data_IF_154034182757
#
_entry.id   IF_154034182757
#
_cell.length_a   1.000
_cell.length_b   1.000
_cell.length_c   1.000
_cell.angle_alpha   90.00
_cell.angle_beta   90.00
_cell.angle_gamma   90.00
#
_symmetry.space_group_name_H-M   'P 1'
#
loop_
_entity.id
_entity.type
_entity.pdbx_description
1 polymer ?
#
# COMPACT_ATOMS: atom_id res chain seq x y z
N UNK A 1 -5.64 23.93 19.69
CA UNK A 1 -4.54 23.07 19.08
C UNK A 1 -3.80 22.52 20.21
N UNK A 2 -2.71 21.39 19.63
CA UNK A 2 -2.06 20.37 20.62
C UNK A 2 -1.10 20.92 21.18
N UNK A 3 -0.58 22.08 21.24
CA UNK A 3 0.33 23.42 21.45
C UNK A 3 -0.51 23.93 23.25
N UNK A 4 -1.74 23.69 23.59
CA UNK A 4 -2.62 24.13 23.94
C UNK A 4 -3.30 23.15 24.98
N UNK A 5 -3.55 21.75 24.59
CA UNK A 5 -4.38 21.01 24.65
C UNK A 5 -3.46 19.29 24.97
N UNK A 6 -2.66 18.97 24.62
CA UNK A 6 -1.82 18.40 24.42
C UNK A 6 -0.31 18.33 25.53
N UNK A 7 -0.13 17.40 26.58
CA UNK A 7 0.93 17.79 26.99
C UNK A 7 2.32 17.80 26.00
N UNK A 8 2.02 16.53 25.11
CA UNK A 8 3.71 15.81 23.78
C UNK A 8 3.61 17.42 23.22
N UNK A 9 2.39 17.92 22.76
CA UNK A 9 2.34 19.07 21.50
C UNK A 9 2.58 20.48 22.22
N UNK A 10 2.56 21.10 23.62
CA UNK A 10 2.90 21.70 24.25
C UNK A 10 4.52 21.66 24.40
N UNK A 11 5.21 20.64 24.79
CA UNK A 11 6.47 20.01 25.14
C UNK A 11 7.07 20.52 23.92
N UNK A 12 6.59 19.80 22.55
CA UNK A 12 7.03 20.00 21.56
C UNK A 12 7.08 21.34 20.07
N UNK A 13 6.10 21.82 20.87
CA UNK A 13 5.63 23.18 20.31
C UNK A 13 6.99 24.59 20.79
N UNK A 14 7.81 24.06 21.53
CA UNK A 14 8.97 24.72 22.13
C UNK A 14 10.36 24.45 21.02
N UNK A 15 10.25 23.46 20.62
CA UNK A 15 11.32 23.38 19.71
C UNK A 15 10.78 24.30 18.71
N UNK A 16 10.03 24.74 18.44
CA UNK A 16 9.66 25.22 17.20
C UNK A 16 8.81 26.69 17.55
N UNK A 17 9.33 27.53 18.16
CA UNK A 17 9.14 28.77 18.68
C UNK A 17 8.14 28.86 19.43
N UNK A 18 7.69 28.23 20.09
CA UNK A 18 6.75 27.92 21.34
C UNK A 18 5.30 28.23 21.39
N UNK A 19 4.51 27.99 22.08
CA UNK A 19 2.65 27.64 22.06
C UNK A 19 1.85 29.06 21.44
N UNK A 20 1.21 28.34 20.65
CA UNK A 20 0.47 29.54 19.59
C UNK A 20 -0.11 30.14 20.43
N UNK A 21 0.51 31.72 20.00
CA UNK A 21 0.35 32.85 20.64
C UNK A 21 -1.05 33.50 21.36
N UNK A 22 -1.63 34.13 22.05
CA UNK A 22 -2.80 34.71 22.53
C UNK A 22 -3.94 35.46 21.45
N UNK A 23 -3.08 35.84 20.89
CA UNK A 23 -3.66 36.82 19.33
C UNK A 23 -3.62 36.26 18.28
N UNK A 24 -3.24 34.91 17.73
CA UNK A 24 -2.54 34.19 16.90
C UNK A 24 -4.32 33.79 15.95
N UNK A 25 -4.93 34.20 15.22
CA UNK A 25 -5.72 33.89 14.37
C UNK A 25 -5.82 32.73 13.53
N UNK A 26 -6.42 31.44 14.74
CA UNK A 26 -6.28 30.68 14.22
C UNK A 26 -7.31 30.10 13.73
N UNK A 27 -7.52 29.48 12.53
CA UNK A 27 -7.90 28.62 11.28
C UNK A 27 -9.04 29.58 9.90
N UNK A 28 -7.50 30.56 9.92
CA UNK A 28 -7.88 32.28 9.18
C UNK A 28 -7.43 31.74 7.79
N UNK A 29 -5.92 30.82 8.18
CA UNK A 29 -5.24 31.01 6.78
C UNK A 29 -6.03 30.01 5.81
N UNK A 30 -6.15 31.11 4.56
CA UNK A 30 -6.76 30.57 3.27
C UNK A 30 -5.93 29.26 2.68
N UNK A 31 -4.63 29.44 2.57
CA UNK A 31 -3.33 28.19 1.87
C UNK A 31 -3.02 27.38 3.06
N UNK A 32 -2.67 27.22 4.10
CA UNK A 32 -2.03 26.43 5.11
C UNK A 32 -2.81 25.84 6.31
N UNK A 33 -3.90 24.92 5.48
CA UNK A 33 -4.69 24.46 6.63
C UNK A 33 -4.35 23.29 7.53
N UNK A 34 -4.91 23.09 8.57
CA UNK A 34 -4.12 22.02 9.05
C UNK A 34 -4.27 20.40 8.47
N UNK A 35 -5.17 19.67 7.11
CA UNK A 35 -5.12 19.36 6.55
C UNK A 35 -3.32 18.73 5.54
N UNK A 36 -3.40 20.39 4.97
CA UNK A 36 -2.47 20.79 4.09
C UNK A 36 -1.00 20.31 5.27
N UNK A 37 -0.95 21.19 5.71
CA UNK A 37 0.25 20.98 6.90
C UNK A 37 0.91 19.16 7.04
N UNK A 38 -0.32 18.46 7.56
CA UNK A 38 -0.04 17.26 7.60
C UNK A 38 0.28 16.24 6.43
N UNK A 39 -0.47 16.74 5.32
CA UNK A 39 0.04 16.05 4.19
C UNK A 39 1.44 16.36 3.61
N UNK A 40 2.48 17.70 4.28
CA UNK A 40 3.49 18.31 3.43
C UNK A 40 4.41 17.01 4.58
N UNK A 41 3.93 16.97 6.12
CA UNK A 41 4.50 16.21 6.91
C UNK A 41 4.44 15.00 6.08
N UNK A 42 3.41 14.16 5.86
CA UNK A 42 3.64 12.97 5.11
C UNK A 42 4.30 12.92 4.10
N UNK A 43 4.46 13.82 3.06
CA UNK A 43 5.36 14.01 1.89
C UNK A 43 6.77 13.67 2.48
N UNK A 44 7.47 14.47 3.39
CA UNK A 44 8.52 14.29 3.92
C UNK A 44 8.80 12.88 4.24
N UNK A 45 8.05 12.04 5.06
CA UNK A 45 8.35 10.87 5.57
C UNK A 45 8.31 9.92 5.17
N UNK A 46 7.26 10.06 3.45
CA UNK A 46 7.61 9.42 2.52
C UNK A 46 8.52 9.67 1.32
N UNK A 47 9.12 10.70 1.34
CA UNK A 47 10.42 11.13 0.89
C UNK A 47 11.23 10.59 1.74
N UNK A 48 11.75 10.66 2.87
CA UNK A 48 12.44 9.45 3.92
C UNK A 48 12.38 7.63 3.21
N UNK A 49 11.21 7.53 3.14
CA UNK A 49 10.89 6.13 3.43
C UNK A 49 11.79 5.67 1.91
N UNK A 50 10.91 6.65 0.99
CA UNK A 50 11.95 6.26 -0.27
C UNK A 50 13.19 6.05 -0.32
N UNK A 51 13.73 7.54 0.05
CA UNK A 51 15.36 7.36 0.63
C UNK A 51 16.07 5.80 0.98
N UNK A 52 15.29 5.49 2.26
CA UNK A 52 15.41 4.05 2.65
C UNK A 52 16.02 2.85 1.45
N UNK A 53 14.98 3.24 0.33
CA UNK A 53 14.85 1.75 -0.54
C UNK A 53 15.57 2.27 -1.95
N UNK A 54 16.30 3.77 -1.62
CA UNK A 54 17.04 4.18 -3.21
C UNK A 54 18.20 3.06 -3.08
N UNK A 55 19.40 2.41 -1.88
CA UNK A 55 20.20 1.67 -2.14
C UNK A 55 20.18 0.16 -2.59
N UNK A 56 18.77 -0.41 -2.41
CA UNK A 56 18.54 -1.34 -3.33
C UNK A 56 17.85 -1.37 -4.77
N UNK A 57 17.99 0.15 -5.02
CA UNK A 57 17.17 0.49 -6.31
C UNK A 57 18.09 0.56 -7.22
N UNK A 58 19.96 0.51 -6.63
CA UNK A 58 21.10 0.60 -7.53
C UNK A 58 21.11 -1.16 -8.52
N UNK A 59 21.47 -0.43 -9.78
CA UNK A 59 21.64 -1.45 -10.96
C UNK A 59 22.90 -1.56 -11.01
N UNK A 60 22.98 -3.14 -11.69
CA UNK A 60 24.20 -3.64 -12.55
C UNK A 60 23.80 -4.38 -14.08
N UNK A 61 24.77 -3.92 -14.74
CA UNK A 61 24.30 -4.32 -16.09
C UNK A 61 25.01 -3.16 -17.21
N UNK A 62 25.22 -3.69 -18.41
CA UNK A 62 25.37 -2.62 -19.72
C UNK A 62 24.21 -2.86 -20.53
N UNK A 63 23.46 -1.83 -21.12
CA UNK A 63 22.77 -2.20 -21.83
C UNK A 63 21.13 -1.17 -21.84
N UNK A 64 20.06 -1.53 -22.27
CA UNK A 64 18.96 -1.21 -22.63
C UNK A 64 18.22 -1.53 -21.10
N UNK A 65 16.91 -0.63 -21.13
CA UNK A 65 16.39 -0.75 -19.26
C UNK A 65 15.61 -2.14 -19.08
N UNK A 66 15.49 -3.36 -20.09
CA UNK A 66 15.29 -4.58 -19.76
C UNK A 66 16.45 -5.19 -19.07
N UNK A 67 17.38 -5.11 -19.70
CA UNK A 67 18.84 -5.46 -19.16
C UNK A 67 19.74 -5.07 -17.65
N UNK A 68 19.11 -4.29 -17.83
CA UNK A 68 19.87 -4.16 -16.05
C UNK A 68 18.59 -4.78 -14.85
N UNK A 69 19.78 -5.40 -13.99
CA UNK A 69 18.99 -5.72 -12.67
C UNK A 69 19.29 -5.00 -11.61
N UNK A 70 18.97 -5.33 -10.84
CA UNK A 70 19.32 -4.85 -9.17
C UNK A 70 20.24 -5.45 -8.60
N UNK A 71 20.66 -4.64 -8.26
CA UNK A 71 22.05 -4.92 -7.67
C UNK A 71 21.93 -5.30 -6.25
N UNK A 72 21.92 -7.08 -6.04
CA UNK A 72 21.75 -7.82 -4.96
C UNK A 72 23.28 -8.33 -4.06
N UNK A 73 24.54 -7.82 -4.74
CA UNK A 73 25.31 -8.58 -4.00
C UNK A 73 25.79 -8.21 -2.33
N UNK A 74 26.55 -9.60 -2.15
CA UNK A 74 26.91 -9.08 -0.48
C UNK A 74 25.57 -8.83 0.34
N UNK A 75 24.68 -9.99 -0.15
CA UNK A 75 23.53 -9.39 0.78
C UNK A 75 22.76 -8.47 0.92
N UNK A 76 23.58 -7.50 0.16
CA UNK A 76 23.18 -5.03 0.78
C UNK A 76 21.81 -5.41 1.04
N UNK A 77 20.83 -6.04 0.68
CA UNK A 77 19.31 -5.70 0.97
C UNK A 77 19.03 -5.52 2.58
N UNK A 78 20.06 -6.70 2.75
CA UNK A 78 19.97 -6.77 4.78
C UNK A 78 20.82 -5.56 5.58
N UNK A 79 21.83 -5.90 5.26
CA UNK A 79 22.68 -5.24 5.45
C UNK A 79 22.47 -3.46 5.32
N UNK A 80 22.03 -3.08 4.56
CA UNK A 80 21.83 -1.39 4.05
C UNK A 80 20.35 -1.10 4.35
N UNK A 81 19.70 -2.13 5.04
CA UNK A 81 17.83 -2.37 5.73
C UNK A 81 17.09 -1.36 4.49
N UNK A 82 17.79 -1.51 3.64
CA UNK A 82 16.88 -1.21 2.12
C UNK A 82 15.80 -2.30 1.68
N UNK A 83 15.76 -3.49 2.34
CA UNK A 83 14.70 -4.74 1.75
C UNK A 83 13.51 -3.95 1.59
N UNK A 84 12.84 -4.44 0.28
CA UNK A 84 11.27 -3.96 -0.36
C UNK A 84 10.73 -5.06 -1.22
N UNK A 85 9.78 -6.29 -0.92
CA UNK A 85 9.33 -7.29 -1.22
C UNK A 85 9.14 -7.03 -3.06
N UNK A 86 8.63 -5.21 -3.48
CA UNK A 86 8.38 -5.30 -4.72
C UNK A 86 9.22 -5.41 -5.57
N UNK A 87 10.28 -5.07 -5.45
CA UNK A 87 11.48 -5.42 -6.17
C UNK A 87 11.70 -7.06 -6.47
N UNK A 88 12.00 -7.62 -5.72
CA UNK A 88 12.24 -8.92 -5.89
C UNK A 88 11.31 -9.22 -6.94
N UNK A 89 9.66 -9.51 -6.21
CA UNK A 89 8.62 -9.84 -6.73
C UNK A 89 8.34 -9.47 -8.17
N UNK A 90 9.34 -8.51 -8.83
CA UNK A 90 9.33 -7.81 -10.26
C UNK A 90 9.64 -9.73 -10.83
N UNK A 91 10.35 -10.01 -10.80
CA UNK A 91 11.28 -10.86 -11.56
C UNK A 91 10.62 -12.44 -10.89
N UNK A 92 10.03 -12.63 -9.42
CA UNK A 92 9.67 -13.75 -8.90
C UNK A 92 8.40 -14.12 -9.39
N UNK A 93 7.74 -13.34 -9.71
CA UNK A 93 5.91 -13.23 -10.35
C UNK A 93 6.46 -13.34 -11.77
N UNK A 94 7.13 -13.17 -12.67
CA UNK A 94 7.26 -13.25 -13.80
C UNK A 94 6.83 -12.32 -14.10
N UNK A 95 6.57 -10.69 -13.63
CA UNK A 95 6.19 -9.68 -14.40
C UNK A 95 7.06 -8.95 -15.51
N UNK A 96 8.12 -9.58 -14.67
CA UNK A 96 9.59 -9.05 -15.89
C UNK A 96 9.31 -9.81 -17.39
N UNK A 97 8.79 -10.60 -17.18
CA UNK A 97 8.26 -11.42 -18.38
C UNK A 97 6.92 -10.75 -19.35
N UNK A 98 5.88 -10.04 -18.63
CA UNK A 98 5.06 -9.62 -18.79
C UNK A 98 3.94 -10.44 -18.86
N UNK A 99 3.94 -11.23 -18.00
CA UNK A 99 2.98 -12.78 -17.54
C UNK A 99 1.93 -12.08 -17.06
N UNK A 100 0.29 -12.41 -17.62
CA UNK A 100 -0.55 -12.12 -16.44
C UNK A 100 -0.70 -12.88 -14.78
N UNK A 101 -0.72 -12.01 -13.76
CA UNK A 101 -0.95 -12.81 -12.72
C UNK A 101 -1.90 -13.67 -12.27
N UNK A 102 -2.00 -14.82 -11.51
CA UNK A 102 -2.77 -15.73 -11.53
C UNK A 102 -2.71 -16.94 -12.74
N UNK A 103 -2.49 -16.80 -13.92
CA UNK A 103 -2.27 -17.49 -14.78
C UNK A 103 -0.88 -17.95 -14.77
N UNK A 104 -0.03 -17.13 -15.16
CA UNK A 104 1.61 -17.73 -14.90
C UNK A 104 1.77 -18.67 -13.64
N UNK A 105 2.42 -19.39 -13.93
CA UNK A 105 2.97 -20.44 -12.70
C UNK A 105 4.92 -20.49 -12.80
N UNK A 106 5.55 -21.08 -11.81
CA UNK A 106 6.48 -21.19 -11.76
C UNK A 106 6.76 -22.63 -10.43
N UNK A 107 8.67 -23.06 -10.80
CA UNK A 107 8.40 -24.31 -9.83
C UNK A 107 9.48 -23.58 -8.91
N UNK A 108 9.27 -23.61 -7.63
CA UNK A 108 10.23 -23.59 -6.53
C UNK A 108 11.34 -23.96 -6.86
N UNK A 109 12.13 -23.88 -7.01
CA UNK A 109 13.71 -24.32 -6.87
C UNK A 109 14.56 -23.79 -5.45
N UNK A 110 15.73 -25.04 -5.34
CA UNK A 110 16.68 -24.48 -4.21
C UNK A 110 17.58 -23.95 -5.00
N UNK A 111 18.74 -23.22 -4.27
CA UNK A 111 20.25 -22.63 -4.52
C UNK A 111 21.06 -23.42 -5.11
N UNK A 112 20.69 -25.14 -5.61
CA UNK A 112 21.19 -25.65 -6.51
C UNK A 112 20.43 -25.81 -7.72
N UNK A 113 19.26 -25.24 -7.56
CA UNK A 113 19.00 -25.32 -8.86
C UNK A 113 17.71 -26.68 -8.90
N UNK A 114 17.23 -27.42 -7.86
CA UNK A 114 16.57 -28.73 -7.97
C UNK A 114 15.15 -28.19 -7.18
N UNK A 115 14.01 -28.92 -7.40
CA UNK A 115 12.91 -28.62 -7.57
C UNK A 115 13.02 -28.52 -6.07
N UNK A 116 12.25 -28.04 -5.22
CA UNK A 116 11.31 -28.23 -3.83
C UNK A 116 10.19 -29.37 -4.09
N UNK A 117 10.44 -30.48 -3.48
CA UNK A 117 9.45 -31.15 -3.13
C UNK A 117 8.35 -30.78 -2.46
N UNK A 118 7.07 -31.06 -2.30
CA UNK A 118 6.04 -30.87 -1.28
C UNK A 118 6.10 -32.22 -0.31
N UNK A 119 5.60 -32.11 0.36
CA UNK A 119 5.51 -33.48 1.27
C UNK A 119 4.73 -34.59 0.52
N UNK A 120 4.21 -34.51 -0.68
CA UNK A 120 3.48 -35.59 -1.29
C UNK A 120 4.42 -35.69 -2.81
N UNK A 121 5.32 -35.76 -2.45
CA UNK A 121 6.53 -35.77 -3.82
C UNK A 121 6.47 -35.02 -5.14
N UNK A 122 5.51 -33.74 -5.19
CA UNK A 122 5.20 -33.52 -6.45
C UNK A 122 5.81 -32.06 -6.10
N UNK A 123 6.37 -31.35 -7.10
CA UNK A 123 7.22 -30.45 -7.29
C UNK A 123 6.44 -28.95 -6.97
N UNK A 124 7.05 -28.19 -5.94
CA UNK A 124 6.40 -26.95 -5.56
C UNK A 124 6.15 -26.08 -6.81
N UNK A 125 5.05 -26.12 -7.21
CA UNK A 125 4.38 -25.07 -8.15
C UNK A 125 3.58 -23.93 -7.51
N UNK A 126 4.19 -22.32 -7.46
CA UNK A 126 3.90 -21.30 -7.71
C UNK A 126 3.18 -20.36 -8.09
N UNK A 127 2.30 -19.70 -7.66
CA UNK A 127 1.23 -18.70 -8.23
C UNK A 127 1.77 -17.27 -7.35
N UNK A 128 1.07 -16.38 -7.93
CA UNK A 128 0.65 -15.26 -7.19
C UNK A 128 0.41 -14.99 -5.85
N UNK A 129 0.84 -14.50 -5.07
CA UNK A 129 0.86 -14.76 -3.56
C UNK A 129 0.02 -13.29 -3.15
N UNK A 130 -0.58 -12.64 -4.22
CA UNK A 130 -1.34 -11.57 -3.73
C UNK A 130 -2.67 -11.51 -3.90
N UNK A 131 -3.64 -10.85 -2.90
CA UNK A 131 -4.72 -10.43 -3.29
C UNK A 131 -5.48 -9.80 -5.00
N UNK A 132 -6.39 -10.57 -5.51
CA UNK A 132 -6.65 -9.81 -6.88
C UNK A 132 -6.39 -8.65 -7.21
N UNK A 133 -6.46 -7.83 -6.05
CA UNK A 133 -6.48 -6.40 -6.75
C UNK A 133 -5.10 -5.60 -6.50
N UNK A 134 -4.31 -6.06 -5.64
CA UNK A 134 -3.39 -6.03 -5.79
C UNK A 134 -2.08 -6.77 -6.70
N UNK A 135 -2.78 -7.86 -7.05
CA UNK A 135 -1.62 -8.34 -8.25
C UNK A 135 -1.66 -7.71 -9.36
N UNK A 136 -3.45 -7.26 -9.81
CA UNK A 136 -3.43 -6.80 -10.60
C UNK A 136 -3.20 -4.98 -10.70
N UNK A 137 -2.89 -4.42 -9.39
CA UNK A 137 -2.17 -3.46 -9.33
C UNK A 137 -0.72 -3.27 -9.27
N UNK A 138 -0.04 -4.79 -9.02
CA UNK A 138 1.25 -5.07 -9.50
C UNK A 138 1.64 -5.09 -11.21
N UNK A 139 0.44 -5.36 -11.82
CA UNK A 139 0.82 -5.89 -13.05
C UNK A 139 0.33 -4.60 -14.25
N UNK A 140 -0.22 -3.89 -13.39
CA UNK A 140 -0.71 -2.59 -14.08
C UNK A 140 0.80 -1.45 -13.97
N UNK A 141 1.20 -1.80 -12.23
CA UNK A 141 2.56 -0.83 -12.34
C UNK A 141 3.72 -1.67 -13.48
N UNK A 142 3.78 -3.09 -13.78
CA UNK A 142 4.53 -3.21 -14.58
C UNK A 142 4.07 -2.85 -15.94
N UNK A 143 3.06 -3.19 -16.57
CA UNK A 143 2.62 -2.61 -18.11
C UNK A 143 3.20 -1.19 -18.01
N UNK A 144 3.02 -0.39 -17.57
CA UNK A 144 3.27 1.12 -17.48
C UNK A 144 5.03 1.29 -17.39
N UNK A 145 5.92 0.27 -16.53
CA UNK A 145 7.54 0.52 -16.93
C UNK A 145 7.86 -0.22 -17.90
N UNK A 146 7.37 -1.39 -18.47
CA UNK A 146 7.33 -2.01 -19.81
C UNK A 146 6.96 -0.62 -20.99
N UNK A 147 6.17 -0.11 -20.71
CA UNK A 147 5.50 1.01 -21.74
C UNK A 147 6.82 2.13 -21.77
N UNK A 148 7.11 2.13 -20.62
CA UNK A 148 8.41 3.60 -20.94
C UNK A 148 9.85 2.86 -21.64
N UNK A 149 10.37 1.72 -20.66
CA UNK A 149 11.48 0.81 -21.25
C UNK A 149 11.09 0.73 -22.86
N UNK A 150 9.59 0.50 -23.79
CA UNK A 150 9.65 0.57 -25.12
C UNK A 150 9.88 2.36 -25.87
N UNK A 151 9.10 3.75 -24.83
CA UNK A 151 9.69 4.59 -25.19
C UNK A 151 11.07 4.96 -25.31
N UNK A 152 11.87 4.58 -24.62
CA UNK A 152 13.33 4.67 -24.52
C UNK A 152 13.89 4.40 -25.67
N UNK A 153 13.01 3.61 -26.10
CA UNK A 153 14.57 2.71 -27.36
C UNK A 153 13.69 3.27 -28.36
N UNK A 154 12.44 4.38 -28.33
CA UNK A 154 12.38 5.24 -29.80
C UNK A 154 12.80 6.67 -29.51
N UNK A 155 12.65 7.25 -27.93
CA UNK A 155 12.57 8.84 -27.79
C UNK A 155 14.07 8.77 -26.68
N UNK A 156 15.26 9.72 -26.86
CA UNK A 156 16.55 9.99 -26.27
C UNK A 156 16.12 10.35 -24.67
N UNK A 157 15.38 9.44 -24.08
CA UNK A 157 15.13 9.53 -22.32
C UNK A 157 16.12 8.58 -21.84
N UNK A 158 16.05 9.51 -20.44
CA UNK A 158 16.82 8.99 -19.77
C UNK A 158 16.90 7.17 -19.45
N UNK A 159 17.60 6.43 -19.26
CA UNK A 159 17.89 4.79 -19.53
C UNK A 159 17.59 4.49 -17.88
N UNK A 160 16.50 4.06 -17.37
CA UNK A 160 16.19 3.93 -15.68
C UNK A 160 15.83 2.11 -16.09
N UNK A 161 16.75 1.23 -15.31
CA UNK A 161 16.30 0.06 -15.29
C UNK A 161 14.43 -0.32 -15.02
N UNK A 162 13.62 -1.17 -15.76
CA UNK A 162 12.83 -1.80 -16.18
C UNK A 162 11.98 -2.13 -14.52
N UNK A 163 12.66 -2.62 -13.82
CA UNK A 163 12.14 -3.18 -12.09
C UNK A 163 12.36 -1.76 -11.20
N UNK A 164 13.28 -0.40 -11.44
CA UNK A 164 13.33 0.66 -10.88
C UNK A 164 12.30 1.36 -11.20
N UNK A 165 11.98 1.18 -12.65
CA UNK A 165 10.44 2.02 -13.39
C UNK A 165 9.34 1.40 -12.43
N UNK A 166 9.49 0.32 -12.55
CA UNK A 166 8.04 -0.59 -11.61
C UNK A 166 8.40 -0.27 -10.24
N UNK A 167 9.21 -0.04 -9.44
CA UNK A 167 9.12 0.38 -8.13
C UNK A 167 8.88 1.43 -8.25
N UNK A 168 9.23 2.33 -9.17
CA UNK A 168 8.70 4.30 -8.85
C UNK A 168 6.86 4.39 -8.73
N UNK A 169 6.85 3.46 -10.02
CA UNK A 169 4.94 3.36 -10.35
C UNK A 169 4.58 3.10 -9.39
N UNK A 170 4.85 1.92 -8.46
CA UNK A 170 4.73 1.70 -7.69
C UNK A 170 4.22 1.88 -6.40
N UNK A 171 5.58 2.85 -5.91
CA UNK A 171 5.84 3.82 -5.10
C UNK A 171 4.87 4.85 -4.87
N UNK A 172 4.93 5.38 -5.73
CA UNK A 172 3.70 6.60 -6.39
C UNK A 172 2.17 6.13 -5.79
N UNK A 173 1.94 5.07 -6.51
CA UNK A 173 -0.06 4.91 -6.24
C UNK A 173 0.35 4.50 -4.72
N UNK A 174 1.18 3.96 -3.93
CA UNK A 174 1.47 3.68 -2.49
C UNK A 174 1.77 4.97 -1.70
N UNK A 175 2.14 5.95 -2.39
CA UNK A 175 2.32 7.18 -1.61
C UNK A 175 1.03 7.74 -1.65
N UNK A 176 0.01 8.27 -2.89
CA UNK A 176 -1.27 8.81 -3.22
C UNK A 176 -2.21 7.64 -2.11
N UNK A 177 -2.06 6.86 -1.80
CA UNK A 177 -2.94 5.56 -0.95
C UNK A 177 -2.34 5.91 0.69
N UNK A 178 -1.28 6.51 1.08
CA UNK A 178 -0.74 6.78 2.04
C UNK A 178 -1.27 8.00 2.91
N UNK A 179 -1.49 9.00 1.38
CA UNK A 179 -2.23 10.57 1.79
C UNK A 179 -3.73 10.25 1.64
N UNK A 180 -4.39 9.39 1.45
CA UNK A 180 -5.35 9.11 0.95
C UNK A 180 -5.70 8.28 2.75
N UNK A 181 -5.42 7.40 3.44
CA UNK A 181 -4.99 6.97 4.44
C UNK A 181 -5.10 8.41 5.38
N UNK A 182 -4.65 9.05 5.24
CA UNK A 182 -4.09 10.42 6.50
C UNK A 182 -5.39 11.43 6.40
N UNK A 183 -5.61 11.44 4.77
CA UNK A 183 -6.82 12.60 4.81
C UNK A 183 -7.54 11.91 5.33
N UNK A 184 -8.17 10.34 5.42
CA UNK A 184 -9.64 9.64 6.04
C UNK A 184 -9.39 9.66 6.97
N UNK A 185 -8.10 9.88 7.92
CA UNK A 185 -8.13 9.33 9.05
C UNK A 185 -8.41 11.14 9.66
N UNK A 186 -7.85 12.22 9.17
CA UNK A 186 -7.95 13.41 9.53
C UNK A 186 -9.41 13.99 9.46
N UNK A 187 -10.13 13.52 8.71
CA UNK A 187 -11.66 13.85 8.58
C UNK A 187 -12.41 12.64 9.63
N UNK A 188 -11.96 11.70 10.42
CA UNK A 188 -12.62 10.55 11.12
C UNK A 188 -12.28 11.29 12.41
N UNK A 189 -11.35 12.14 12.30
CA UNK A 189 -10.68 12.65 13.91
C UNK A 189 -11.80 13.96 14.09
N UNK A 190 -12.31 14.67 13.06
CA UNK A 190 -13.73 15.85 12.73
C UNK A 190 -12.44 17.06 13.46
N UNK A 191 -13.33 18.25 13.21
CA UNK A 191 -12.88 19.74 13.49
C UNK A 191 -11.77 19.83 14.58
N UNK A 192 -12.53 19.35 15.55
CA UNK A 192 -11.75 19.67 17.43
C UNK A 192 -10.54 19.03 17.29
N UNK A 193 -10.15 17.25 16.87
CA UNK A 193 -9.47 16.97 17.10
C UNK A 193 -8.78 16.70 15.96
N UNK A 194 -8.42 17.32 14.71
CA UNK A 194 -8.18 16.69 13.25
C UNK A 194 -6.42 17.23 13.18
N UNK A 195 -5.38 17.34 14.17
CA UNK A 195 -4.49 17.30 14.74
C UNK A 195 -4.23 15.92 15.28
N UNK A 196 -4.39 15.06 16.03
CA UNK A 196 -4.34 13.53 16.27
C UNK A 196 -3.91 12.61 14.65
N UNK A 197 -4.36 13.36 13.67
CA UNK A 197 -3.61 12.35 12.33
C UNK A 197 -2.57 12.80 12.28
N UNK A 198 -1.89 13.82 12.75
CA UNK A 198 -0.66 13.95 12.65
C UNK A 198 0.43 13.26 13.20
N UNK A 199 0.11 12.38 13.94
CA UNK A 199 0.47 10.95 14.61
C UNK A 199 0.61 10.01 13.44
N UNK A 200 -0.66 9.97 12.70
CA UNK A 200 -0.39 9.19 11.67
C UNK A 200 0.85 9.58 10.22
N UNK A 201 0.54 11.16 9.62
CA UNK A 201 1.67 11.38 9.26
C UNK A 201 2.71 11.74 9.58
N UNK A 202 3.14 11.60 10.66
CA UNK A 202 4.64 11.46 11.05
C UNK A 202 5.32 10.15 11.67
N UNK A 203 4.33 9.33 11.65
CA UNK A 203 4.74 8.07 12.18
C UNK A 203 5.91 7.29 11.73
N UNK A 204 6.86 6.68 12.24
CA UNK A 204 8.48 5.94 11.90
C UNK A 204 8.05 5.19 11.02
N UNK A 205 7.03 3.67 11.83
CA UNK A 205 7.06 2.94 11.05
C UNK A 205 6.60 3.31 9.37
N UNK A 206 6.21 4.68 9.19
CA UNK A 206 6.15 5.03 7.30
C UNK A 206 7.50 4.34 6.98
N UNK A 207 8.69 5.56 7.37
CA UNK A 207 9.51 5.72 6.84
C UNK A 207 10.35 4.07 6.36
N UNK A 208 9.79 3.38 7.35
CA UNK A 208 10.35 1.77 7.20
C UNK A 208 9.37 1.22 6.44
N UNK A 209 8.29 1.06 6.28
CA UNK A 209 7.67 -0.02 6.07
C UNK A 209 6.35 0.41 4.79
N UNK A 210 6.59 1.69 4.62
CA UNK A 210 5.32 2.21 3.62
C UNK A 210 5.66 1.97 1.84
N UNK A 211 7.04 1.69 1.57
CA UNK A 211 7.56 0.96 0.47
C UNK A 211 7.88 -0.75 0.23
N UNK A 212 7.83 -0.77 1.65
CA UNK A 212 8.90 -2.77 1.62
C UNK A 212 7.68 -3.35 0.94
N UNK A 213 6.03 -3.04 0.93
CA UNK A 213 4.64 -3.97 0.50
C UNK A 213 3.83 -3.03 0.17
N UNK A 214 2.88 -3.65 -0.19
CA UNK A 214 1.63 -2.95 -1.21
C UNK A 214 0.30 -2.57 -0.05
N UNK A 215 0.61 -2.27 1.25
CA UNK A 215 -0.30 -2.27 2.62
C UNK A 215 -1.07 -1.39 2.28
N UNK A 216 -0.15 -0.15 1.83
CA UNK A 216 -0.90 0.79 1.93
C UNK A 216 -2.06 1.25 1.20
N UNK A 217 -2.22 0.62 0.09
CA UNK A 217 -3.44 0.27 -0.53
C UNK A 217 -4.71 -0.08 0.30
N UNK A 218 -4.42 -0.96 0.90
CA UNK A 218 -5.42 -1.63 1.73
C UNK A 218 -5.82 -0.89 3.10
N UNK A 219 -4.68 -0.18 3.68
CA UNK A 219 -5.10 0.95 4.85
C UNK A 219 -5.73 2.24 4.38
N UNK A 220 -5.44 2.67 3.04
CA UNK A 220 -6.48 3.71 2.55
C UNK A 220 -7.80 3.21 2.39
N UNK A 221 -7.86 2.13 1.76
CA UNK A 221 -9.17 1.44 1.66
C UNK A 221 -10.04 1.13 2.97
N UNK A 222 -9.12 0.47 4.00
CA UNK A 222 -9.46 0.67 5.52
C UNK A 222 -9.81 1.91 6.25
N UNK A 223 -9.26 3.03 6.18
CA UNK A 223 -9.26 4.55 6.61
C UNK A 223 -10.36 5.13 6.13
N UNK A 224 -10.58 4.83 4.59
CA UNK A 224 -12.19 5.28 3.77
C UNK A 224 -13.48 4.34 4.23
N UNK A 225 -12.95 3.58 4.79
CA UNK A 225 -14.60 2.58 4.87
C UNK A 225 -15.22 2.96 6.14
N UNK A 226 -13.60 3.24 6.80
CA UNK A 226 -14.36 3.96 8.49
C UNK A 226 -14.96 5.43 8.40
N UNK A 227 -14.36 6.11 7.77
CA UNK A 227 -14.67 7.13 7.28
C UNK A 227 -16.07 7.56 6.92
N UNK A 228 -16.74 6.63 5.43
CA UNK A 228 -17.76 6.33 4.86
C UNK A 228 -18.79 5.66 6.18
N UNK A 229 -18.68 4.69 6.80
CA UNK A 229 -19.03 4.58 7.92
C UNK A 229 -19.45 5.02 8.84
N UNK A 230 -18.24 6.96 9.52
CA UNK A 230 -18.75 7.11 10.20
C UNK A 230 -19.93 8.27 9.48
N UNK A 231 -19.93 8.59 8.27
CA UNK A 231 -20.34 9.38 8.03
C UNK A 231 -22.10 8.76 7.07
N UNK A 232 -22.48 7.74 7.87
CA UNK A 232 -23.56 6.78 7.93
C UNK A 232 -23.78 6.59 6.58
N UNK A 233 -23.03 5.84 5.82
CA UNK A 233 -23.11 5.61 4.08
C UNK A 233 -22.81 4.24 4.32
N UNK A 234 -23.20 2.95 4.65
CA UNK A 234 -22.87 1.86 4.81
C UNK A 234 -22.51 0.82 3.30
N UNK A 235 -23.21 1.13 2.68
CA UNK A 235 -22.96 0.84 1.57
C UNK A 235 -21.52 1.22 0.40
N UNK A 236 -21.37 2.39 0.77
CA UNK A 236 -20.13 2.93 0.40
C UNK A 236 -18.74 1.86 1.57
N UNK A 237 -19.46 2.11 2.91
CA UNK A 237 -18.07 1.28 3.58
C UNK A 237 -18.35 -0.33 3.38
N UNK A 238 -18.94 -0.42 2.97
CA UNK A 238 -19.33 -2.25 2.31
C UNK A 238 -18.19 -2.29 1.08
N UNK A 239 -18.24 -1.71 0.10
CA UNK A 239 -17.34 -1.75 -0.92
C UNK A 239 -16.32 -1.40 -0.72
N UNK A 240 -15.67 -0.14 0.26
CA UNK A 240 -14.12 -0.04 0.89
C UNK A 240 -13.66 -1.57 1.00
N UNK A 241 -14.31 -1.70 2.05
CA UNK A 241 -14.24 -3.18 2.59
C UNK A 241 -14.26 -4.50 1.90
N UNK A 242 -15.10 -4.43 1.04
CA UNK A 242 -14.93 -5.67 -0.40
C UNK A 242 -12.84 -5.52 -0.85
N UNK A 243 -13.48 -4.15 -1.42
CA UNK A 243 -11.96 -3.83 -2.28
C UNK A 243 -10.81 -4.13 -1.00
N UNK A 244 -11.42 -3.49 0.13
CA UNK A 244 -9.77 -3.47 1.05
C UNK A 244 -9.23 -5.03 1.37
N UNK A 245 -10.23 -6.27 1.58
CA UNK A 245 -10.46 -7.35 1.21
C UNK A 245 -9.84 -8.24 -0.13
N UNK A 246 -10.07 -7.86 -0.77
CA UNK A 246 -9.35 -7.72 -2.08
C UNK A 246 -7.78 -7.33 -2.62
N UNK A 247 -7.57 -6.69 -1.54
CA UNK A 247 -6.76 -5.78 -1.82
C UNK A 247 -5.30 -6.84 -0.85
N UNK A 248 -6.31 -6.80 0.71
CA UNK A 248 -5.31 -7.75 1.84
C UNK A 248 -6.19 -8.53 2.39
N UNK A 249 -6.10 -9.38 3.59
CA UNK A 249 -7.42 -9.64 4.39
C UNK A 249 -7.29 -9.08 5.67
N UNK A 250 -7.00 -8.14 6.37
CA UNK A 250 -7.18 -7.02 7.30
C UNK A 250 -8.21 -6.33 7.05
N UNK A 251 -9.09 -5.52 6.25
CA UNK A 251 -9.89 -5.09 6.15
C UNK A 251 -11.04 -5.24 6.43
N UNK A 252 -11.23 -6.85 6.37
CA UNK A 252 -12.55 -7.60 6.82
C UNK A 252 -12.24 -7.70 8.66
N UNK A 253 -11.83 -7.38 9.21
CA UNK A 253 -11.22 -7.22 10.66
C UNK A 253 -12.58 -6.10 11.25
N UNK A 254 -12.28 -5.43 10.18
CA UNK A 254 -12.95 -3.86 11.03
C UNK A 254 -14.67 -4.14 10.95
N UNK A 255 -15.07 -5.52 10.11
CA UNK A 255 -16.40 -6.11 10.33
C UNK A 255 -16.82 -6.23 11.79
N UNK A 256 -16.11 -6.46 12.64
CA UNK A 256 -16.05 -6.91 14.33
C UNK A 256 -15.99 -5.80 15.12
N UNK A 257 -15.76 -4.57 15.15
CA UNK A 257 -15.71 -3.60 16.16
C UNK A 257 -17.14 -3.04 15.38
N UNK A 258 -17.40 -3.02 14.28
CA UNK A 258 -18.83 -2.48 13.39
C UNK A 258 -20.24 -3.31 14.23
N UNK A 259 -19.89 -4.61 14.03
CA UNK A 259 -20.86 -5.35 14.57
C UNK A 259 -21.24 -5.19 16.20
N UNK A 260 -20.03 -5.09 17.17
CA UNK A 260 -19.91 -4.45 18.79
C UNK A 260 -20.74 -3.74 18.74
N UNK A 261 -20.37 -2.34 18.13
CA UNK A 261 -20.90 -1.31 17.94
C UNK A 261 -22.43 -1.31 17.55
N UNK A 262 -23.23 -2.13 16.59
CA UNK A 262 -24.03 -1.96 16.01
C UNK A 262 -24.97 -2.72 17.12
N UNK A 263 -24.50 -3.70 17.41
CA UNK A 263 -25.42 -4.24 18.55
C UNK A 263 -25.69 -3.29 19.87
N UNK A 264 -24.66 -2.65 19.92
CA UNK A 264 -24.86 -2.03 21.24
C UNK A 264 -25.39 -0.77 21.15
N UNK A 265 -25.83 -0.28 19.59
CA UNK A 265 -26.40 1.09 19.09
C UNK A 265 -27.92 0.84 17.93
N UNK A 266 -27.92 -1.25 18.84
CA UNK A 266 -29.63 -0.92 17.93
C UNK A 266 -29.53 -1.08 16.16
N UNK A 267 -28.15 -1.03 15.49
CA UNK A 267 -28.11 -0.70 14.18
C UNK A 267 -27.59 -1.86 12.91
N UNK A 268 -28.05 -3.05 14.02
CA UNK A 268 -27.59 -4.05 12.60
C UNK A 268 -27.70 -4.52 11.70
N UNK A 269 -29.15 -4.07 11.08
CA UNK A 269 -29.22 -3.82 9.54
C UNK A 269 -28.44 -2.61 8.88
N UNK A 270 -27.94 -2.00 9.46
CA UNK A 270 -26.42 -1.10 8.88
C UNK A 270 -25.42 -2.29 8.57
N UNK A 271 -25.15 -3.15 9.80
CA UNK A 271 -23.79 -4.17 9.07
C UNK A 271 -24.15 -5.19 8.68
N UNK A 272 -25.16 -5.72 8.82
CA UNK A 272 -25.62 -6.60 7.69
C UNK A 272 -25.95 -5.96 6.06
N UNK A 273 -26.01 -4.77 5.65
CA UNK A 273 -25.97 -3.97 4.76
C UNK A 273 -24.22 -3.75 4.22
N UNK A 274 -23.95 -3.60 5.57
CA UNK A 274 -22.05 -3.08 4.64
C UNK A 274 -21.39 -4.45 4.26
N UNK A 275 -21.62 -5.63 5.31
CA UNK A 275 -21.61 -7.26 5.12
C UNK A 275 -21.65 -7.60 3.81
N UNK A 276 -23.11 -7.29 3.33
CA UNK A 276 -23.54 -7.99 1.88
C UNK A 276 -22.87 -6.84 0.95
N UNK A 277 -22.83 -5.70 1.04
CA UNK A 277 -22.24 -4.73 -0.38
C UNK A 277 -20.18 -5.06 -0.32
N UNK A 278 -19.87 -5.43 0.58
CA UNK A 278 -18.57 -6.07 1.17
C UNK A 278 -18.35 -7.26 0.72
N UNK A 279 -19.13 -8.31 0.92
CA UNK A 279 -19.23 -9.97 -0.48
C UNK A 279 -19.19 -9.91 -0.97
N UNK A 280 -20.16 -8.95 -1.59
CA UNK A 280 -20.60 -8.97 -3.11
C UNK A 280 -19.56 -8.10 -4.07
N UNK A 281 -18.95 -6.97 -3.66
CA UNK A 281 -17.96 -6.34 -4.06
C UNK A 281 -16.63 -7.21 -4.00
N UNK A 282 -15.98 -8.07 -2.85
CA UNK A 282 -15.18 -8.79 -3.62
C UNK A 282 -15.67 -10.17 -4.11
N UNK A 283 -16.46 -10.72 -4.03
CA UNK A 283 -16.97 -11.70 -4.89
C UNK A 283 -17.01 -11.07 -6.63
N UNK A 284 -17.41 -9.74 -6.45
CA UNK A 284 -17.06 -9.21 -7.99
C UNK A 284 -15.93 -9.08 -8.29
N UNK A 285 -14.85 -8.32 -7.98
CA UNK A 285 -13.35 -8.33 -7.83
C UNK A 285 -12.76 -10.05 -8.34
N UNK A 286 -13.21 -11.17 -7.40
CA UNK A 286 -12.08 -12.34 -7.33
C UNK A 286 -13.13 -13.72 -8.54
N UNK A 287 -14.55 -13.06 -8.54
CA UNK A 287 -14.96 -14.37 -9.85
C UNK A 287 -14.22 -14.56 -11.04
N UNK A 288 -14.03 -13.68 -11.32
CA UNK A 288 -13.30 -14.06 -12.73
C UNK A 288 -11.75 -14.68 -12.67
N UNK A 289 -11.36 -14.32 -11.49
CA UNK A 289 -9.96 -14.80 -11.89
C UNK A 289 -10.14 -16.14 -11.05
N UNK A 290 -11.32 -16.45 -9.90
CA UNK A 290 -11.71 -17.73 -9.53
C UNK A 290 -12.35 -18.70 -10.35
N UNK A 291 -12.90 -18.36 -11.47
CA UNK A 291 -13.46 -18.98 -12.74
C UNK A 291 -12.38 -19.14 -13.75
N UNK A 292 -11.60 -18.27 -13.85
CA UNK A 292 -10.35 -18.64 -15.02
C UNK A 292 -8.82 -19.30 -14.83
N UNK A 293 -8.98 -18.80 -13.79
CA UNK A 293 -7.41 -19.08 -12.81
C UNK A 293 -7.34 -19.83 -11.11
N UNK A 294 -8.41 -20.89 -10.97
CA UNK A 294 -8.99 -21.52 -9.83
C UNK A 294 -7.67 -21.54 -8.67
N UNK A 295 -6.60 -22.24 -9.47
CA UNK A 295 -4.77 -22.89 -8.62
C UNK A 295 -4.63 -21.70 -8.11
N UNK A 296 -4.45 -20.64 -9.08
CA UNK A 296 -3.53 -19.17 -8.57
C UNK A 296 -4.49 -18.44 -8.24
N UNK A 297 -5.49 -18.17 -8.23
CA UNK A 297 -6.43 -17.93 -7.07
C UNK A 297 -6.31 -18.12 -5.37
N UNK A 298 -6.20 -19.50 -5.53
CA UNK A 298 -6.17 -20.29 -4.42
C UNK A 298 -4.80 -20.30 -3.73
N UNK A 299 -4.01 -19.76 -4.52
CA UNK A 299 -2.53 -19.80 -3.78
C UNK A 299 -2.38 -19.07 -2.55
N UNK A 300 -2.85 -17.51 -2.73
CA UNK A 300 -3.19 -16.93 -1.67
C UNK A 300 -3.28 -17.18 -0.43
N UNK A 301 -4.45 -18.37 -0.27
CA UNK A 301 -5.35 -18.75 0.74
C UNK A 301 -4.46 -20.17 1.28
N UNK A 302 -3.37 -20.37 0.22
CA UNK A 302 -2.98 -21.61 0.79
C UNK A 302 -1.47 -21.18 2.24
N UNK A 303 -0.81 -20.25 1.51
CA UNK A 303 -0.28 -19.52 2.32
C UNK A 303 -0.36 -18.86 3.78
#
# INVERSE_FOLDING_TARGET
>A
MPSRTDVLGAALSETIGGPVGRHALIGRSRFLTPLRAMLLIALVFLALGYSTKAACLQTTGSGAADQRVGNWENQRAYFQLCYSDTVPLYTAELLNLGRFPYKSNWVETDAEGKAHVQYDGSPAVRYMEYPVLTGIYQYLAMSLAKTYTALTKLVSVPIVAEVVMFFNIAAFGLALAWLTTLWATAMLAGPRRIWDAALVAASPIVIFQIFTNFDALATALAAGALLAWARRRPGLAGVLIGLGVAAKLYPLLLLIPLALLAIRTGRLREVGRTALVAVLVWLLVNLPVMVLFPRGWSEFFRL
#
